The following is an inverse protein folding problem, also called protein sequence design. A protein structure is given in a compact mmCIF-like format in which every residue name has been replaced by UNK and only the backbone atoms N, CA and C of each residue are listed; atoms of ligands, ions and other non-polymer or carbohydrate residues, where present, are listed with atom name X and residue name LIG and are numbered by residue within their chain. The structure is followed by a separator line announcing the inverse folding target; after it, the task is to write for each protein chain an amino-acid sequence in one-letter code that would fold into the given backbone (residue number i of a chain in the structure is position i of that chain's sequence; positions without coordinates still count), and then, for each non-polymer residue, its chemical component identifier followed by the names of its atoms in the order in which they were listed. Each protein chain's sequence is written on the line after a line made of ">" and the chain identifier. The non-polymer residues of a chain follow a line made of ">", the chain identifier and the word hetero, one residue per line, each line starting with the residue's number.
data_IF_181591820672
#
_entry.id   IF_181591820672
#
_cell.length_a   1.000
_cell.length_b   1.000
_cell.length_c   1.000
_cell.angle_alpha   90.00
_cell.angle_beta   90.00
_cell.angle_gamma   90.00
#
_symmetry.space_group_name_H-M   'P 1'
#
loop_
_entity.id
_entity.type
_entity.pdbx_description
1 polymer ?
#
# COMPACT_ATOMS: atom_id res chain seq x y z
N UNK A 1 -16.78 -11.29 2.40
CA UNK A 1 -16.01 -10.51 3.76
C UNK A 1 -15.27 -9.16 2.85
N UNK A 2 -15.29 -7.76 2.70
CA UNK A 2 -15.65 -6.67 1.81
C UNK A 2 -14.12 -6.79 2.87
N UNK A 3 -12.56 -6.50 1.90
CA UNK A 3 -11.62 -6.13 2.84
C UNK A 3 -11.21 -4.97 3.21
N UNK A 4 -11.85 -3.85 3.02
CA UNK A 4 -12.41 -2.40 3.25
C UNK A 4 -13.61 -1.52 4.01
N UNK A 5 -13.43 -2.85 5.02
CA UNK A 5 -14.99 -2.58 6.03
C UNK A 5 -15.16 -1.06 6.36
N UNK A 6 -14.15 -0.50 6.46
CA UNK A 6 -13.68 0.79 7.66
C UNK A 6 -14.01 1.84 6.64
N UNK A 7 -14.63 3.30 7.68
CA UNK A 7 -14.15 4.48 6.63
C UNK A 7 -12.77 5.07 7.16
N UNK A 8 -11.84 4.58 6.88
CA UNK A 8 -10.44 5.52 6.59
C UNK A 8 -10.20 5.93 5.37
N UNK A 9 -10.07 7.39 5.75
CA UNK A 9 -9.67 8.47 5.12
C UNK A 9 -7.87 8.81 4.66
N UNK A 10 -8.02 8.95 3.05
CA UNK A 10 -6.55 9.21 2.27
C UNK A 10 -6.83 10.36 1.50
N UNK A 11 -6.05 11.36 1.88
CA UNK A 11 -6.20 12.71 1.09
C UNK A 11 -4.69 12.88 0.43
N UNK A 12 -4.97 12.69 -0.91
CA UNK A 12 -3.79 13.82 -2.14
C UNK A 12 -4.07 14.64 -2.55
N UNK A 13 -3.57 16.05 -2.49
CA UNK A 13 -3.24 16.92 -3.17
C UNK A 13 -2.35 17.53 -3.67
N UNK A 14 -2.42 17.96 -5.24
CA UNK A 14 -1.42 18.42 -5.74
C UNK A 14 -1.49 20.16 -5.93
N UNK A 15 -0.36 20.47 -5.07
CA UNK A 15 0.13 22.12 -4.80
C UNK A 15 0.76 22.76 -6.05
N UNK A 16 0.79 24.36 -6.20
CA UNK A 16 1.76 24.73 -7.02
C UNK A 16 1.95 25.73 -6.56
N UNK A 17 3.25 25.65 -6.32
CA UNK A 17 4.03 27.31 -5.43
C UNK A 17 3.63 28.34 -6.26
N UNK A 18 3.57 29.61 -6.26
CA UNK A 18 3.43 30.83 -7.08
C UNK A 18 4.27 31.44 -6.26
N UNK A 19 5.24 32.41 -6.71
CA UNK A 19 6.38 33.36 -6.23
C UNK A 19 5.58 34.57 -7.07
N UNK A 20 4.79 35.71 -5.85
CA UNK A 20 4.97 36.77 -6.37
C UNK A 20 5.62 38.10 -5.79
N UNK A 21 6.01 39.11 -6.82
CA UNK A 21 6.45 39.80 -6.76
C UNK A 21 5.36 41.26 -6.48
N UNK A 22 5.64 42.31 -6.51
CA UNK A 22 4.68 43.38 -6.01
C UNK A 22 4.25 43.57 -7.42
N UNK A 23 4.34 43.27 -8.20
CA UNK A 23 3.26 43.40 -9.96
C UNK A 23 3.10 42.10 -10.39
N UNK A 24 2.66 41.28 -9.91
CA UNK A 24 2.22 40.03 -10.34
C UNK A 24 3.11 38.53 -9.47
N UNK A 25 2.19 37.49 -10.88
CA UNK A 25 2.91 36.36 -10.38
C UNK A 25 4.29 36.39 -11.41
N UNK A 26 5.58 36.02 -10.63
CA UNK A 26 6.84 35.81 -11.62
C UNK A 26 6.95 34.93 -11.79
N UNK A 27 7.28 34.14 -10.94
CA UNK A 27 7.63 32.37 -10.78
C UNK A 27 6.42 31.38 -10.45
N UNK A 28 6.91 30.53 -11.36
CA UNK A 28 5.36 29.24 -10.50
C UNK A 28 6.67 28.00 -10.17
N UNK A 29 6.62 27.75 -8.97
CA UNK A 29 7.68 26.87 -8.43
C UNK A 29 7.14 25.25 -8.92
N UNK A 30 8.10 24.14 -8.88
CA UNK A 30 7.66 22.86 -9.36
C UNK A 30 6.35 22.11 -7.97
N UNK A 31 5.17 21.21 -8.91
CA UNK A 31 4.09 21.06 -8.19
C UNK A 31 5.09 20.34 -6.74
N UNK A 32 3.91 20.45 -6.09
CA UNK A 32 3.95 19.54 -4.31
C UNK A 32 3.00 18.37 -4.42
N UNK A 33 3.07 17.05 -4.37
CA UNK A 33 2.14 16.44 -3.86
C UNK A 33 2.63 16.48 -2.55
N UNK A 34 1.15 16.43 -1.65
CA UNK A 34 1.16 16.27 -0.59
C UNK A 34 0.09 15.06 -0.10
N UNK A 35 0.25 14.34 0.68
CA UNK A 35 -0.62 13.15 1.18
C UNK A 35 -0.82 13.28 2.50
N UNK A 36 -1.58 12.93 2.99
CA UNK A 36 -2.41 12.57 4.44
C UNK A 36 -3.27 11.63 4.52
N UNK A 37 -3.17 10.79 5.32
CA UNK A 37 -3.62 9.45 6.14
C UNK A 37 -3.82 9.26 7.53
N UNK A 38 -4.66 8.21 8.05
CA UNK A 38 -4.73 7.77 9.08
C UNK A 38 -5.25 6.17 8.83
N UNK A 39 -4.34 5.33 9.27
CA UNK A 39 -4.52 4.23 8.53
C UNK A 39 -5.42 3.28 9.77
N UNK A 40 -6.12 2.47 9.33
CA UNK A 40 -6.57 1.68 10.52
C UNK A 40 -6.14 1.03 11.79
N UNK A 41 -6.68 1.64 12.66
CA UNK A 41 -6.34 0.94 14.44
C UNK A 41 -5.84 -0.49 14.74
N UNK A 42 -6.40 -1.16 14.42
CA UNK A 42 -7.13 -2.52 14.57
C UNK A 42 -5.36 -2.98 14.51
N UNK A 43 -4.60 -3.82 15.36
CA UNK A 43 -2.70 -4.24 15.58
C UNK A 43 -2.75 -5.60 14.23
N UNK A 44 -4.27 -6.13 14.89
CA UNK A 44 -4.08 -7.78 13.83
C UNK A 44 -4.48 -6.96 12.66
N UNK A 45 -4.27 -6.49 11.81
CA UNK A 45 -5.56 -6.17 10.48
C UNK A 45 -4.25 -5.75 9.54
N UNK A 46 -3.09 -6.15 9.69
CA UNK A 46 -1.77 -5.48 8.75
C UNK A 46 -2.22 -5.81 7.37
N UNK A 47 -3.16 -6.65 7.19
CA UNK A 47 -3.25 -6.92 5.56
C UNK A 47 -4.33 -5.52 5.15
N UNK A 48 -5.18 -5.36 5.94
CA UNK A 48 -5.65 -3.94 5.86
C UNK A 48 -4.64 -2.70 5.89
N UNK A 49 -3.90 -2.69 6.50
CA UNK A 49 -3.22 -1.09 6.59
C UNK A 49 -2.16 -1.60 5.47
N UNK A 50 -1.96 -3.01 4.73
CA UNK A 50 -1.17 -2.71 3.50
C UNK A 50 -1.75 -2.16 2.45
N UNK A 51 -3.19 -2.79 2.38
CA UNK A 51 -4.06 -2.20 1.14
C UNK A 51 -4.36 -0.91 1.37
N UNK A 52 -4.76 -0.10 2.53
CA UNK A 52 -5.20 1.31 2.47
C UNK A 52 -3.83 2.06 2.27
N UNK A 53 -2.35 1.69 2.62
CA UNK A 53 -1.22 2.17 2.59
C UNK A 53 -1.08 2.27 0.80
N UNK A 54 -1.23 0.89 0.28
CA UNK A 54 -1.24 0.74 -1.48
C UNK A 54 -2.05 1.73 -2.38
N UNK A 55 -3.37 1.90 -1.51
CA UNK A 55 -4.20 3.11 -2.43
C UNK A 55 -3.55 4.14 -2.14
N UNK A 56 -3.05 4.71 -1.24
CA UNK A 56 -2.38 6.03 -1.07
C UNK A 56 -1.20 6.06 -2.14
N UNK A 57 -0.29 5.02 -2.08
CA UNK A 57 0.70 5.25 -3.13
C UNK A 57 -0.02 5.33 -4.25
N UNK A 58 -0.89 4.40 -4.53
CA UNK A 58 -1.17 4.88 -6.23
C UNK A 58 -2.05 5.62 -6.56
N UNK A 59 -2.57 6.42 -5.64
CA UNK A 59 -2.85 8.03 -5.57
C UNK A 59 -2.13 8.43 -6.10
N UNK A 60 -0.64 9.13 -5.22
CA UNK A 60 0.02 9.57 -5.56
C UNK A 60 1.25 9.47 -6.74
N UNK A 61 1.32 8.25 -7.20
CA UNK A 61 1.73 8.01 -8.55
C UNK A 61 1.01 8.10 -9.51
N UNK A 62 -0.19 7.93 -9.38
CA UNK A 62 -0.98 8.73 -10.47
C UNK A 62 -0.53 10.33 -10.69
N UNK A 63 -0.83 10.91 -9.44
CA UNK A 63 -0.49 12.16 -9.71
C UNK A 63 0.64 12.71 -9.82
N UNK A 64 1.91 12.05 -9.80
CA UNK A 64 3.04 11.80 -10.34
C UNK A 64 3.38 11.83 -11.93
N UNK A 65 3.02 10.86 -12.17
CA UNK A 65 2.82 10.35 -13.63
C UNK A 65 1.91 11.79 -14.08
N UNK A 66 1.01 12.26 -14.42
CA UNK A 66 0.24 13.24 -13.82
C UNK A 66 1.22 14.23 -14.82
N UNK A 67 2.13 14.65 -13.65
CA UNK A 67 2.79 16.18 -13.64
C UNK A 67 3.89 15.58 -14.66
N UNK A 68 4.23 14.27 -14.65
CA UNK A 68 5.69 13.65 -15.71
C UNK A 68 5.18 13.81 -16.93
N UNK A 69 3.67 13.71 -17.54
CA UNK A 69 3.30 14.18 -18.94
C UNK A 69 3.44 15.34 -19.27
N UNK A 70 3.12 16.66 -18.33
CA UNK A 70 3.28 17.70 -18.24
C UNK A 70 5.14 18.01 -18.31
N UNK A 71 6.18 17.17 -18.56
CA UNK A 71 7.18 17.71 -18.21
C UNK A 71 7.96 17.90 -16.84
N UNK A 72 6.89 17.87 -15.38
CA UNK A 72 7.29 18.40 -14.51
C UNK A 72 7.59 17.44 -13.38
N UNK A 73 8.56 17.45 -12.87
CA UNK A 73 9.47 16.82 -11.61
C UNK A 73 8.63 17.18 -10.23
N UNK A 74 7.43 16.27 -9.69
CA UNK A 74 6.92 16.54 -8.79
C UNK A 74 7.45 16.08 -7.32
N UNK A 75 7.33 17.46 -6.41
CA UNK A 75 7.61 16.75 -5.22
C UNK A 75 6.71 16.18 -4.11
N UNK A 76 7.36 15.18 -3.57
CA UNK A 76 5.82 14.26 -2.59
C UNK A 76 6.13 14.33 -1.27
N UNK A 77 5.53 15.28 -0.23
CA UNK A 77 5.41 15.05 1.18
C UNK A 77 4.05 13.90 1.53
N UNK A 78 4.76 12.94 2.49
CA UNK A 78 3.24 12.22 2.92
C UNK A 78 3.44 12.37 4.46
N UNK A 79 2.08 12.39 5.01
CA UNK A 79 1.98 12.58 6.46
C UNK A 79 0.95 11.51 7.24
N UNK A 80 1.22 11.53 8.41
CA UNK A 80 -0.11 10.97 8.74
C UNK A 80 0.45 9.94 9.57
N UNK A 81 -0.95 9.47 10.44
CA UNK A 81 -0.74 8.54 11.57
C UNK A 81 -1.31 6.90 11.44
N UNK A 82 -0.02 6.63 10.89
CA UNK A 82 0.04 5.20 9.92
C UNK A 82 -0.49 3.89 11.16
N UNK A 83 -0.48 4.03 12.36
CA UNK A 83 -0.52 2.87 13.06
C UNK A 83 0.47 2.04 12.97
N UNK A 84 1.40 2.32 13.07
CA UNK A 84 3.01 1.17 12.47
C UNK A 84 3.98 1.85 13.48
N UNK A 85 4.65 1.03 13.85
CA UNK A 85 5.96 1.08 14.76
C UNK A 85 6.76 1.65 14.00
N UNK A 86 8.22 2.19 14.08
CA UNK A 86 9.45 1.97 12.88
C UNK A 86 9.77 0.93 13.03
N UNK A 87 10.46 1.00 11.72
CA UNK A 87 11.62 -0.47 11.62
C UNK A 87 10.68 -1.84 10.96
N UNK A 88 8.97 -1.45 11.59
CA UNK A 88 8.00 -2.67 11.21
C UNK A 88 7.88 -3.14 9.42
N UNK A 89 7.80 -4.03 8.92
CA UNK A 89 7.29 -4.06 7.70
C UNK A 89 6.50 -3.02 6.47
N UNK A 90 5.37 -2.66 7.28
CA UNK A 90 4.86 -0.98 6.77
C UNK A 90 5.29 0.02 6.60
N UNK A 91 6.37 0.25 8.14
CA UNK A 91 7.52 1.42 7.54
C UNK A 91 8.18 0.80 6.72
N UNK A 92 8.79 -0.30 6.61
CA UNK A 92 9.89 -0.41 5.64
C UNK A 92 9.43 -0.55 4.42
N UNK A 93 8.46 -0.81 4.30
CA UNK A 93 7.98 -0.88 2.64
C UNK A 93 7.87 0.87 2.68
N UNK A 94 7.69 1.87 2.77
CA UNK A 94 7.42 3.17 2.65
C UNK A 94 9.01 3.27 2.23
N UNK A 95 9.81 3.17 3.17
CA UNK A 95 11.12 3.64 2.94
C UNK A 95 11.88 2.86 2.17
N UNK A 96 12.18 1.94 1.71
CA UNK A 96 12.47 0.87 1.05
C UNK A 96 12.45 0.88 -0.37
N UNK A 97 10.80 0.88 -0.50
CA UNK A 97 9.58 1.11 -1.55
C UNK A 97 9.59 -0.77 -1.52
N UNK A 98 9.57 -1.47 -1.13
CA UNK A 98 9.43 -3.03 -1.14
C UNK A 98 9.45 -4.02 0.62
N UNK A 99 8.57 -4.81 0.03
CA UNK A 99 8.08 -5.47 1.17
C UNK A 99 7.38 -7.09 0.75
N UNK A 100 8.63 -8.34 1.20
CA UNK A 100 8.23 -9.66 1.09
C UNK A 100 7.14 -9.76 1.87
N UNK A 101 5.59 -10.20 1.85
CA UNK A 101 5.14 -10.44 2.55
C UNK A 101 4.61 -12.07 3.23
N UNK A 102 4.75 -13.14 2.25
CA UNK A 102 4.65 -14.19 1.81
C UNK A 102 4.62 -15.14 3.82
N UNK A 103 3.45 -15.73 4.13
CA UNK A 103 3.67 -16.18 5.56
C UNK A 103 3.81 -15.25 6.46
N UNK A 104 3.71 -13.95 6.40
CA UNK A 104 4.48 -13.12 7.65
C UNK A 104 2.79 -13.31 8.45
N UNK A 105 2.93 -12.91 9.41
CA UNK A 105 1.69 -13.10 10.61
C UNK A 105 1.34 -11.76 10.30
N UNK A 106 0.10 -11.42 10.40
CA UNK A 106 -0.84 -9.98 9.88
C UNK A 106 -0.12 -9.64 10.88
N UNK A 107 -0.42 -9.13 12.14
CA UNK A 107 -0.16 -8.34 13.30
C UNK A 107 1.27 -7.75 13.45
N UNK A 108 2.67 -8.65 12.89
CA UNK A 108 3.87 -8.20 12.56
C UNK A 108 3.70 -7.08 11.77
N UNK A 109 3.17 -6.32 11.09
CA UNK A 109 3.10 -5.47 9.64
C UNK A 109 3.40 -4.53 10.44
N UNK A 110 2.33 -3.97 11.74
CA UNK A 110 2.53 -2.48 12.33
C UNK A 110 3.17 -2.66 13.12
N UNK A 111 3.34 -4.12 14.33
CA UNK A 111 4.27 -3.55 15.51
C UNK A 111 3.74 -2.86 16.47
N UNK A 112 2.30 -2.62 16.41
CA UNK A 112 1.91 -1.67 17.75
C UNK A 112 1.51 -2.65 19.04
N UNK A 113 1.64 -4.13 18.96
CA UNK A 113 1.32 -4.97 19.77
C UNK A 113 2.06 -5.92 20.33
N UNK A 114 2.95 -6.50 21.23
CA UNK A 114 3.61 -7.71 21.03
C UNK A 114 2.50 -8.61 21.37
N UNK A 115 2.06 -9.37 20.01
CA UNK A 115 0.95 -10.48 20.19
C UNK A 115 1.82 -11.96 20.11
N UNK A 116 3.08 -11.78 19.90
CA UNK A 116 3.75 -13.56 20.15
C UNK A 116 2.87 -14.58 20.96
N UNK A 117 2.70 -14.29 22.11
CA UNK A 117 2.46 -15.01 22.63
C UNK A 117 0.65 -16.11 22.78
N UNK A 118 0.19 -15.09 21.40
CA UNK A 118 -0.93 -15.54 20.70
C UNK A 118 -0.38 -16.39 19.99
N UNK A 119 -1.26 -18.00 20.13
CA UNK A 119 -0.89 -19.45 19.30
C UNK A 119 -1.60 -19.15 17.36
N UNK A 120 -2.69 -18.36 17.55
CA UNK A 120 -3.31 -18.22 16.19
C UNK A 120 -2.99 -16.80 15.97
N UNK A 121 -2.35 -16.50 14.62
CA UNK A 121 -1.87 -15.56 13.22
C UNK A 121 -2.41 -15.96 12.27
N UNK A 122 -3.08 -14.80 11.41
CA UNK A 122 -3.29 -15.04 10.62
C UNK A 122 -2.19 -14.48 9.75
N UNK A 123 -2.07 -15.85 8.44
CA UNK A 123 -0.76 -15.17 7.71
C UNK A 123 -1.27 -14.43 6.64
N UNK A 124 -0.37 -13.77 5.82
CA UNK A 124 -0.76 -13.46 4.72
C UNK A 124 0.28 -14.16 3.60
N UNK A 125 -0.61 -14.16 2.45
CA UNK A 125 -0.60 -15.05 1.17
C UNK A 125 -0.87 -14.00 -0.14
N UNK A 126 -0.07 -14.41 -0.61
CA UNK A 126 -0.73 -14.04 -2.39
C UNK A 126 -1.71 -14.11 -2.87
N UNK A 127 -2.83 -13.76 -3.36
CA UNK A 127 -2.74 -11.91 -3.36
C UNK A 127 -3.46 -11.67 -1.91
N UNK A 128 -2.33 -10.58 -1.89
CA UNK A 128 -3.20 -9.77 -0.57
C UNK A 128 -4.28 -9.14 -0.59
N UNK A 129 -4.65 -8.74 -1.64
CA UNK A 129 -5.95 -8.71 -2.01
C UNK A 129 -6.47 -8.80 -3.24
N UNK A 130 -8.26 -8.69 -2.67
CA UNK A 130 -8.89 -9.19 -4.18
C UNK A 130 -8.55 -8.33 -5.65
N UNK A 131 -9.17 -8.74 -7.05
CA UNK A 131 -8.67 -8.15 -8.00
C UNK A 131 -9.50 -6.68 -8.31
N UNK A 132 -10.87 -6.58 -6.97
CA UNK A 132 -11.72 -5.47 -7.76
C UNK A 132 -11.09 -4.30 -6.86
N UNK A 133 -10.02 -4.18 -6.05
CA UNK A 133 -9.27 -2.48 -5.44
C UNK A 133 -8.67 -2.15 -6.66
N UNK A 134 -8.35 -3.15 -7.68
CA UNK A 134 -8.22 -2.04 -8.81
C UNK A 134 -6.29 -1.92 -8.80
N UNK A 135 -5.82 -2.33 -7.83
CA UNK A 135 -4.79 -1.97 -7.39
C UNK A 135 -3.61 -3.28 -7.38
N UNK A 136 -2.73 -3.16 -8.29
CA UNK A 136 -1.75 -4.12 -8.38
C UNK A 136 -0.08 -3.99 -7.18
N UNK A 137 0.76 -5.34 -7.21
CA UNK A 137 1.49 -5.01 -6.47
C UNK A 137 2.76 -4.34 -6.18
N UNK A 138 2.45 -3.83 -7.59
CA UNK A 138 3.46 -2.00 -7.85
C UNK A 138 2.80 -0.95 -6.73
N UNK A 139 1.96 -1.44 -5.92
CA UNK A 139 0.76 0.05 -5.57
C UNK A 139 1.19 1.11 -6.85
N UNK A 140 0.10 0.71 -8.26
CA UNK A 140 -0.66 1.15 -9.13
C UNK A 140 -1.85 0.92 -9.55
N UNK A 141 -2.39 1.84 -9.75
CA UNK A 141 -3.75 1.58 -10.37
C UNK A 141 -3.66 0.43 -11.62
N UNK A 142 -4.38 -0.47 -11.95
CA UNK A 142 -4.00 -1.43 -12.91
C UNK A 142 -5.13 -0.66 -13.90
N UNK A 143 -4.29 -0.56 -15.31
CA UNK A 143 -4.91 -0.12 -16.31
C UNK A 143 -6.74 -0.93 -16.36
N UNK A 144 -7.40 -0.03 -16.71
CA UNK A 144 -8.55 -0.76 -17.00
C UNK A 144 -8.64 -2.05 -18.08
N UNK A 145 -8.56 -2.76 -18.34
CA UNK A 145 -8.89 -3.58 -19.89
C UNK A 145 -10.30 -3.51 -20.46
N UNK A 146 -10.83 -2.48 -20.71
CA UNK A 146 -11.92 -1.69 -21.19
C UNK A 146 -11.72 -1.78 -22.77
N UNK A 147 -11.24 -2.78 -23.16
CA UNK A 147 -11.69 -3.35 -24.85
C UNK A 147 -12.30 -4.91 -24.48
N UNK A 148 -13.60 -4.95 -23.64
CA UNK A 148 -14.35 -5.76 -23.98
C UNK A 148 -15.87 -5.04 -24.54
N UNK A 149 -16.03 -5.31 -25.61
CA UNK A 149 -17.87 -4.63 -26.04
C UNK A 149 -18.32 -4.57 -25.01
N UNK A 150 -19.38 -3.54 -25.27
CA UNK A 150 -20.22 -3.43 -24.10
C UNK A 150 -21.64 -4.27 -25.39
N UNK A 151 -22.39 -5.39 -24.82
CA UNK A 151 -23.47 -5.59 -25.03
C UNK A 151 -23.93 -5.57 -23.00
N UNK A 152 -25.60 -4.89 -23.56
CA UNK A 152 -26.20 -4.27 -22.34
C UNK A 152 -26.98 -6.16 -22.38
N UNK A 153 -27.02 -6.63 -21.40
CA UNK A 153 -28.30 -7.23 -20.45
C UNK A 153 -28.33 -6.61 -18.78
N UNK A 154 -29.50 -5.97 -18.47
CA UNK A 154 -30.16 -6.41 -17.25
C UNK A 154 -30.20 -7.38 -16.05
N UNK A 155 -29.94 -6.62 -14.78
CA UNK A 155 -30.15 -6.96 -13.83
C UNK A 155 -31.00 -8.50 -13.89
N UNK A 156 -30.62 -9.58 -13.37
CA UNK A 156 -30.95 -10.34 -12.96
C UNK A 156 -30.40 -11.44 -11.89
N UNK A 157 -30.89 -12.19 -11.04
CA UNK A 157 -30.28 -12.81 -9.73
C UNK A 157 -29.02 -14.06 -10.24
N UNK A 158 -27.71 -13.87 -10.70
CA UNK A 158 -27.37 -14.81 -11.28
C UNK A 158 -25.85 -15.64 -10.21
N UNK A 159 -26.73 -16.80 -10.18
CA UNK A 159 -26.33 -18.36 -9.54
C UNK A 159 -24.47 -17.34 -10.47
N UNK A 160 -23.76 -17.40 -9.75
CA UNK A 160 -22.59 -17.44 -10.04
C UNK A 160 -22.23 -18.79 -10.49
N UNK A 161 -21.89 -18.93 -11.52
CA UNK A 161 -21.55 -19.75 -12.54
C UNK A 161 -20.31 -19.57 -12.87
N UNK A 162 -19.34 -20.72 -12.44
CA UNK A 162 -17.86 -20.42 -12.64
C UNK A 162 -17.72 -21.96 -13.15
N UNK A 163 -16.96 -21.10 -14.61
CA UNK A 163 -16.69 -22.27 -15.63
C UNK A 163 -15.52 -22.99 -15.13
N UNK A 164 -15.50 -24.22 -15.57
CA UNK A 164 -14.33 -25.64 -15.24
C UNK A 164 -12.91 -24.44 -15.58
N UNK A 165 -13.37 -23.73 -16.79
CA UNK A 165 -11.31 -23.30 -16.76
C UNK A 165 -11.32 -22.39 -16.47
N UNK A 166 -12.53 -21.49 -15.65
CA UNK A 166 -12.26 -20.00 -14.46
C UNK A 166 -11.40 -20.82 -13.71
N UNK A 167 -12.26 -22.01 -13.00
CA UNK A 167 -11.70 -22.79 -11.55
C UNK A 167 -10.71 -23.44 -11.98
N UNK A 168 -10.11 -23.54 -13.39
CA UNK A 168 -8.59 -24.41 -13.24
C UNK A 168 -7.82 -23.32 -13.00
N UNK A 169 -8.11 -21.78 -13.21
CA UNK A 169 -7.22 -20.59 -13.24
C UNK A 169 -6.99 -20.27 -11.57
N UNK A 170 -7.84 -20.75 -10.98
CA UNK A 170 -7.67 -20.76 -9.42
C UNK A 170 -6.91 -21.86 -8.79
N UNK A 171 -5.61 -21.76 -8.95
CA UNK A 171 -4.56 -22.84 -9.01
C UNK A 171 -4.38 -22.33 -7.43
N UNK A 172 -4.03 -23.94 -6.59
CA UNK A 172 -3.85 -24.36 -5.38
C UNK A 172 -2.46 -23.25 -5.35
N UNK A 173 -2.35 -22.44 -3.76
CA UNK A 173 -1.50 -21.85 -3.22
C UNK A 173 0.00 -22.80 -2.66
N UNK A 174 0.70 -23.12 -2.58
CA UNK A 174 1.38 -24.07 -2.12
C UNK A 174 1.18 -25.12 -0.39
N UNK A 175 0.59 -23.66 -0.07
CA UNK A 175 -0.34 -24.23 1.56
C UNK A 175 -1.45 -24.82 0.98
N UNK A 176 -2.36 -24.60 0.34
CA UNK A 176 -3.10 -25.25 0.07
C UNK A 176 -2.81 -26.76 -0.63
N UNK A 177 -1.68 -27.25 -1.02
CA UNK A 177 -0.78 -28.51 -1.45
C UNK A 177 -0.46 -29.28 0.24
N UNK A 178 -0.33 -28.67 1.45
CA UNK A 178 0.04 -29.22 2.32
C UNK A 178 -1.24 -29.66 3.32
N UNK A 179 -1.56 -30.70 3.68
CA UNK A 179 -2.84 -31.52 4.29
C UNK A 179 -2.97 -31.08 5.58
N UNK A 180 -3.32 -30.13 6.38
CA UNK A 180 -3.33 -30.17 7.89
C UNK A 180 -3.55 -31.39 8.48
N UNK A 181 -2.87 -31.78 9.55
CA UNK A 181 -2.40 -33.23 10.57
C UNK A 181 -3.63 -33.54 10.78
N UNK A 182 -4.54 -32.69 10.96
CA UNK A 182 -6.16 -32.73 11.88
C UNK A 182 -7.30 -33.22 11.24
N UNK A 183 -6.84 -33.15 9.64
CA UNK A 183 -8.10 -33.35 8.82
C UNK A 183 -8.70 -34.61 8.95
N UNK A 184 -9.97 -34.96 9.29
CA UNK A 184 -10.43 -35.96 9.47
C UNK A 184 -11.50 -36.61 8.06
N UNK A 185 -10.85 -37.71 7.22
CA UNK A 185 -10.99 -38.49 6.45
C UNK A 185 -12.00 -38.95 5.73
N UNK A 186 -12.73 -38.19 4.47
CA UNK A 186 -13.75 -38.53 4.48
C UNK A 186 -14.21 -39.47 3.56
N UNK A 187 -14.52 -40.59 3.06
CA UNK A 187 -14.60 -41.64 2.45
C UNK A 187 -15.17 -41.30 1.18
N UNK A 188 -14.31 -41.17 0.15
CA UNK A 188 -14.45 -41.01 -1.33
C UNK A 188 -13.60 -39.86 -2.02
N UNK A 189 -13.33 -39.30 -0.93
CA UNK A 189 -12.34 -37.76 -1.44
C UNK A 189 -10.77 -38.28 -1.45
N UNK A 190 -10.61 -38.12 -2.91
CA UNK A 190 -8.84 -38.60 -2.90
C UNK A 190 -7.69 -37.95 -2.49
N UNK A 191 -6.96 -38.50 -1.58
CA UNK A 191 -5.65 -37.60 -1.33
C UNK A 191 -4.81 -37.19 -2.44
N UNK A 192 -5.02 -37.26 -3.63
CA UNK A 192 -4.05 -36.89 -4.89
C UNK A 192 -3.58 -35.46 -4.53
N UNK A 193 -1.72 -35.83 -4.00
CA UNK A 193 -0.92 -34.55 -4.22
C UNK A 193 -1.45 -34.13 -5.48
N UNK A 194 -1.72 -33.18 -6.16
CA UNK A 194 -1.72 -32.68 -7.47
C UNK A 194 -0.12 -32.59 -8.21
N UNK A 195 0.00 -33.39 -9.00
CA UNK A 195 1.65 -33.89 -9.66
C UNK A 195 2.11 -32.39 -10.43
N UNK A 196 3.01 -31.81 -9.81
CA UNK A 196 3.40 -30.69 -10.20
C UNK A 196 4.50 -30.48 -11.47
N UNK A 197 4.46 -31.83 -12.35
CA UNK A 197 5.54 -32.27 -13.23
C UNK A 197 4.89 -31.92 -14.55
N UNK A 198 3.59 -31.91 -14.66
CA UNK A 198 3.14 -31.15 -16.04
C UNK A 198 3.34 -29.82 -17.02
N UNK A 199 3.80 -29.26 -16.20
CA UNK A 199 3.04 -27.56 -16.74
C UNK A 199 4.17 -26.17 -16.12
N UNK A 200 4.93 -26.60 -16.53
CA UNK A 200 6.34 -25.85 -15.99
C UNK A 200 6.50 -24.75 -17.28
N UNK A 201 5.55 -24.02 -18.18
CA UNK A 201 5.27 -23.35 -19.28
C UNK A 201 4.41 -22.74 -18.28
N UNK A 202 4.59 -21.19 -18.23
CA UNK A 202 3.94 -19.34 -18.17
C UNK A 202 3.06 -19.51 -17.26
N UNK A 203 2.54 -19.71 -16.29
CA UNK A 203 1.42 -19.39 -15.97
C UNK A 203 1.82 -19.12 -14.34
N UNK A 204 2.94 -18.65 -13.93
CA UNK A 204 3.59 -18.88 -12.56
C UNK A 204 3.53 -17.03 -11.85
N UNK A 205 3.15 -16.61 -12.90
CA UNK A 205 3.26 -14.97 -12.46
C UNK A 205 2.07 -14.27 -12.51
N UNK A 206 1.23 -14.70 -12.22
CA UNK A 206 -0.34 -13.41 -11.82
C UNK A 206 -0.34 -13.00 -10.32
N UNK A 207 0.57 -13.49 -9.16
CA UNK A 207 0.09 -12.94 -7.69
C UNK A 207 2.01 -12.42 -7.64
N UNK A 208 2.22 -11.50 -7.10
CA UNK A 208 3.65 -11.43 -6.75
C UNK A 208 3.44 -11.56 -5.02
N UNK A 209 4.86 -11.95 -4.67
CA UNK A 209 4.83 -12.20 -3.05
C UNK A 209 5.24 -11.09 -2.47
N UNK A 210 5.19 -9.77 -3.48
CA UNK A 210 6.37 -8.89 -2.82
C UNK A 210 5.35 -7.90 -3.39
N UNK A 211 5.13 -6.43 -2.60
CA UNK A 211 4.77 -5.31 -2.41
C UNK A 211 5.80 -4.08 -3.15
N UNK A 212 5.82 -3.43 -4.27
CA UNK A 212 6.79 -2.17 -4.33
C UNK A 212 6.28 -1.14 -4.77
N UNK A 213 6.83 0.06 -4.58
CA UNK A 213 6.32 1.47 -5.14
C UNK A 213 7.97 1.88 -5.51
N UNK A 214 7.10 3.06 -6.45
CA UNK A 214 8.73 3.85 -7.18
C UNK A 214 9.26 5.14 -6.55
N UNK A 215 8.30 5.84 -5.09
CA UNK A 215 8.60 6.32 -4.63
C UNK A 215 9.79 6.66 -4.02
N UNK A 216 10.96 7.75 -3.78
CA UNK A 216 12.22 7.55 -3.01
C UNK A 216 11.42 8.72 -1.74
N UNK A 217 11.16 7.95 -0.61
CA UNK A 217 11.12 8.62 0.43
C UNK A 217 11.89 8.57 1.79
N UNK A 218 12.18 9.38 1.99
CA UNK A 218 12.69 9.78 3.76
C UNK A 218 11.84 10.15 4.68
N UNK A 219 12.02 9.16 6.43
CA UNK A 219 11.39 10.21 7.12
C UNK A 219 12.27 11.10 7.48
N UNK A 220 11.15 12.09 7.93
CA UNK A 220 11.79 13.56 8.70
C UNK A 220 12.42 13.54 10.14
N UNK A 221 12.13 12.19 10.65
CA UNK A 221 12.27 11.79 12.21
C UNK A 221 13.32 10.43 12.16
N UNK A 222 14.22 10.55 13.06
CA UNK A 222 15.35 9.30 13.26
C UNK A 222 14.74 8.42 13.80
N UNK A 223 13.42 8.76 14.75
CA UNK A 223 13.15 7.67 15.72
C UNK A 223 13.99 7.58 16.77
N UNK A 224 14.87 8.08 17.22
CA UNK A 224 15.85 7.69 18.31
C UNK A 224 16.60 9.43 18.60
N UNK A 225 16.17 9.63 19.67
CA UNK A 225 17.32 10.72 20.50
C UNK A 225 18.27 10.64 20.32
N UNK A 226 18.92 11.54 19.60
CA UNK A 226 20.56 12.02 19.38
C UNK A 226 21.74 11.79 20.19
N UNK A 227 20.86 12.15 21.96
CA UNK A 227 22.18 11.89 23.11
C UNK A 227 22.00 10.84 23.68
N UNK A 228 20.64 10.78 23.97
CA UNK A 228 20.46 8.98 24.75
C UNK A 228 19.95 8.19 23.80
N UNK A 229 19.82 8.01 22.70
CA UNK A 229 19.52 6.55 21.91
C UNK A 229 17.91 6.57 22.24
N UNK A 230 17.52 6.64 23.30
CA UNK A 230 15.82 6.35 23.31
C UNK A 230 14.93 7.12 22.05
N UNK A 231 14.33 6.18 22.08
CA UNK A 231 12.77 6.04 20.74
C UNK A 231 12.14 7.17 21.24
N UNK A 232 12.19 7.71 19.96
CA UNK A 232 10.96 9.10 19.62
C UNK A 232 9.80 8.46 20.22
N UNK A 233 9.10 9.52 20.41
CA UNK A 233 7.34 9.24 20.94
C UNK A 233 6.77 9.97 20.40
N UNK A 234 5.45 9.57 19.48
CA UNK A 234 4.27 10.50 19.02
C UNK A 234 3.00 10.43 19.60
N UNK A 235 3.23 9.48 19.91
CA UNK A 235 1.22 9.12 21.26
C UNK A 235 1.86 8.58 22.62
N UNK A 236 1.60 9.01 23.28
CA UNK A 236 1.41 8.25 24.66
C UNK A 236 -0.03 8.11 25.26
N UNK A 237 -0.33 6.99 25.86
CA UNK A 237 -1.48 6.75 26.46
C UNK A 237 -1.35 5.41 27.86
N UNK A 238 -2.60 5.31 28.43
CA UNK A 238 -1.73 4.68 29.65
C UNK A 238 -1.24 3.21 29.65
N UNK A 239 -1.31 2.36 28.40
CA UNK A 239 -0.56 1.40 27.88
C UNK A 239 1.05 1.40 27.34
N UNK A 240 1.55 2.70 27.02
CA UNK A 240 2.67 2.91 26.53
C UNK A 240 2.72 4.15 25.57
N UNK A 241 3.99 4.40 25.24
CA UNK A 241 3.87 5.70 24.26
C UNK A 241 4.92 5.13 22.96
N UNK A 242 4.32 5.29 21.64
CA UNK A 242 5.26 4.68 20.70
C UNK A 242 5.30 5.58 19.54
N UNK A 243 5.96 5.85 18.77
CA UNK A 243 6.02 6.23 17.15
C UNK A 243 4.71 5.78 16.47
N UNK A 244 3.70 6.61 15.96
CA UNK A 244 3.01 5.89 14.62
C UNK A 244 2.50 7.19 13.87
N UNK A 245 3.08 8.51 14.30
CA UNK A 245 2.80 9.61 13.23
C UNK A 245 4.36 9.70 12.34
N UNK A 246 4.08 10.07 11.50
CA UNK A 246 5.33 10.35 10.13
C UNK A 246 5.01 11.18 9.21
N UNK A 247 6.36 12.05 8.63
CA UNK A 247 6.41 13.04 7.90
C UNK A 247 7.59 12.14 7.00
N UNK A 248 7.25 11.85 5.63
CA UNK A 248 7.72 11.09 4.71
C UNK A 248 7.98 12.14 3.89
N UNK A 249 9.07 12.82 2.81
CA UNK A 249 9.52 13.60 2.06
C UNK A 249 10.04 13.02 0.52
N UNK A 250 10.03 12.75 -0.67
CA UNK A 250 11.05 13.22 -1.42
C UNK A 250 12.68 14.50 -1.18
N UNK A 251 13.62 13.40 -0.92
CA UNK A 251 14.67 13.93 -1.18
C UNK A 251 15.07 14.70 -2.13
N UNK A 252 15.33 16.13 -2.39
CA UNK A 252 15.87 16.63 -3.51
C UNK A 252 17.36 16.29 -3.29
N UNK A 253 17.59 15.06 -4.47
CA UNK A 253 18.68 14.88 -4.99
C UNK A 253 19.39 15.92 -5.35
N UNK A 254 20.14 16.52 -4.90
CA UNK A 254 20.88 17.75 -5.64
C UNK A 254 21.54 17.02 -7.31
N UNK A 255 21.48 17.25 -8.00
CA UNK A 255 22.61 17.76 -9.12
C UNK A 255 22.48 19.14 -8.77
N UNK A 256 23.73 19.93 -8.10
CA UNK A 256 24.03 21.11 -7.79
C UNK A 256 23.10 21.66 -9.01
N UNK A 257 22.06 22.66 -8.51
CA UNK A 257 21.48 24.11 -8.83
C UNK A 257 21.35 24.88 -7.31
N UNK A 258 21.88 25.46 -7.29
CA UNK A 258 22.21 26.87 -5.85
C UNK A 258 20.56 27.73 -6.14
N UNK A 259 19.65 27.28 -4.96
CA UNK A 259 18.23 28.10 -5.18
C UNK A 259 17.68 28.83 -3.57
N UNK A 260 18.28 30.37 -3.12
CA UNK A 260 18.12 30.66 -1.99
C UNK A 260 16.35 30.71 -1.71
N UNK A 261 15.95 30.00 -0.38
CA UNK A 261 14.84 30.01 0.02
C UNK A 261 14.14 31.23 -0.03
N UNK A 262 12.57 31.01 -0.51
CA UNK A 262 11.62 32.18 -0.80
C UNK A 262 10.55 31.64 0.54
N UNK A 263 9.92 32.36 0.71
CA UNK A 263 8.52 31.97 1.72
C UNK A 263 7.12 31.46 0.46
N UNK A 264 6.53 29.93 0.69
CA UNK A 264 5.55 29.60 -0.47
C UNK A 264 4.24 30.23 0.58
N UNK A 265 3.17 30.57 -0.20
CA UNK A 265 1.87 30.94 -0.49
C UNK A 265 1.08 29.63 -0.73
N UNK A 266 0.52 28.88 -0.18
CA UNK A 266 -0.70 28.07 -0.97
C UNK A 266 -1.74 28.57 -1.17
N UNK A 267 -2.41 27.71 -2.49
CA UNK A 267 -3.93 28.15 -2.89
C UNK A 267 -4.43 26.82 -3.53
N UNK A 268 -5.44 26.56 -2.63
CA UNK A 268 -6.06 24.98 -2.58
C UNK A 268 -6.91 24.77 -3.86
N UNK A 269 -6.51 23.30 -4.61
CA UNK A 269 -7.47 23.28 -5.74
C UNK A 269 -7.95 21.60 -5.07
N UNK A 270 -9.33 21.63 -4.03
CA UNK A 270 -10.11 20.54 -4.14
C UNK A 270 -10.41 19.62 -4.68
N UNK A 271 -9.83 18.21 -4.83
CA UNK A 271 -10.48 17.05 -5.15
C UNK A 271 -10.60 15.74 -4.32
N UNK A 272 -12.05 16.33 -3.04
CA UNK A 272 -12.45 14.69 -2.70
C UNK A 272 -12.84 13.72 -3.23
N UNK A 273 -12.64 12.35 -2.85
CA UNK A 273 -13.36 11.68 -3.02
C UNK A 273 -14.28 11.29 -2.17
#
# INVERSE_FOLDING_TARGET
>A
MEMLDRHNVGIVLLLRPLVVQEAGVTEVGPPLCVANTHLLFNPKRGDVKLAQLAMLLAEIDAMIKTCKAKGERCNVVVCGDFNSVPHMPLHQLIITGELYYQGLPARMISGQEDLSYKHCSRQLFAPLWPSSLGINDLCQYTANTNSQTCESTSQQSEKRQYTHEFMLQLRYCPAACVRPQDLILIPGVTNITPDISGDDQQHDKRFRNVLRHTLDLDSVYKHVLPRSGLPEITTLHSEGGVTVDYIFYSPKRDFAFDQKGTKLKLQVADCCF
#
